data_IF_220977262874
#
_entry.id   IF_220977262874
#
_cell.length_a   1.000
_cell.length_b   1.000
_cell.length_c   1.000
_cell.angle_alpha   90.00
_cell.angle_beta   90.00
_cell.angle_gamma   90.00
#
_symmetry.space_group_name_H-M   'P 1'
#
loop_
_entity.id
_entity.type
_entity.pdbx_description
1 polymer ?
#
# COMPACT_ATOMS: atom_id res chain seq x y z
N UNK A 1 66.07 -22.28 41.64
CA UNK A 1 65.62 -23.49 40.88
C UNK A 1 64.06 -22.89 40.83
N UNK A 2 63.60 -23.49 39.34
CA UNK A 2 62.23 -23.82 39.09
C UNK A 2 61.85 -22.28 39.21
N UNK A 3 61.31 -21.30 37.46
CA UNK A 3 60.58 -21.99 36.33
C UNK A 3 59.37 -22.89 36.56
N UNK A 4 58.55 -21.90 36.56
CA UNK A 4 56.87 -22.35 36.22
C UNK A 4 56.39 -21.12 36.32
N UNK A 5 55.15 -21.13 35.58
CA UNK A 5 54.78 -21.24 34.21
C UNK A 5 53.25 -20.68 34.14
N UNK A 6 53.13 -20.28 32.94
CA UNK A 6 51.96 -20.02 32.38
C UNK A 6 50.99 -18.28 33.04
N UNK A 7 51.56 -17.42 31.93
CA UNK A 7 50.70 -16.75 31.67
C UNK A 7 49.75 -16.66 30.68
N UNK A 8 48.72 -17.13 30.82
CA UNK A 8 47.43 -17.78 29.41
C UNK A 8 46.96 -16.35 29.15
N UNK A 9 47.96 -15.84 28.09
CA UNK A 9 47.06 -14.98 27.41
C UNK A 9 46.14 -15.08 26.44
N UNK A 10 44.50 -15.16 27.17
CA UNK A 10 43.77 -15.48 26.36
C UNK A 10 43.53 -14.04 25.54
N UNK A 11 44.36 -14.39 23.96
CA UNK A 11 43.65 -14.03 22.84
C UNK A 11 42.17 -14.40 22.62
N UNK A 12 41.23 -13.74 23.33
CA UNK A 12 40.19 -13.21 22.72
C UNK A 12 40.03 -12.80 21.95
N UNK A 13 39.63 -13.09 20.24
CA UNK A 13 39.81 -12.47 18.97
C UNK A 13 38.55 -12.45 19.04
N UNK A 14 38.37 -11.01 19.79
CA UNK A 14 36.66 -10.48 19.54
C UNK A 14 37.01 -10.00 18.23
N UNK A 15 35.93 -11.07 17.24
CA UNK A 15 35.73 -11.18 15.77
C UNK A 15 34.75 -9.66 15.61
N UNK A 16 35.02 -8.49 15.73
CA UNK A 16 34.25 -7.67 15.47
C UNK A 16 33.36 -8.08 13.87
N UNK A 17 32.81 -8.99 14.24
CA UNK A 17 31.75 -8.60 12.94
C UNK A 17 30.85 -7.49 13.49
N UNK A 18 31.84 -5.83 12.39
CA UNK A 18 31.21 -4.82 12.01
C UNK A 18 30.37 -5.65 11.40
N UNK A 19 28.72 -5.98 12.08
CA UNK A 19 27.41 -5.37 11.50
C UNK A 19 27.54 -4.41 10.92
N UNK A 20 27.73 -4.40 9.70
CA UNK A 20 28.37 -3.07 8.82
C UNK A 20 25.90 -2.83 8.72
N UNK A 21 25.62 -2.74 9.24
CA UNK A 21 23.84 -2.07 9.07
C UNK A 21 24.11 -1.30 7.80
N UNK A 22 23.67 -1.99 6.96
CA UNK A 22 23.91 -1.77 5.37
C UNK A 22 22.58 -0.64 5.66
N UNK A 23 22.82 0.90 5.51
CA UNK A 23 21.87 2.01 6.24
C UNK A 23 20.99 1.79 4.44
N UNK A 24 19.80 1.76 4.65
CA UNK A 24 18.73 2.02 4.08
C UNK A 24 18.83 3.03 3.05
N UNK A 25 19.43 3.19 1.94
CA UNK A 25 20.39 4.35 1.49
C UNK A 25 19.54 4.42 -0.45
N UNK A 26 19.45 3.23 -1.00
CA UNK A 26 18.99 3.49 -2.40
C UNK A 26 17.32 4.16 -1.91
N UNK A 27 17.41 5.33 -3.49
CA UNK A 27 16.20 5.76 -3.53
C UNK A 27 14.83 4.36 -4.40
N UNK A 28 13.35 5.17 -4.71
CA UNK A 28 12.64 4.15 -4.87
C UNK A 28 13.28 3.66 -6.43
N UNK A 29 13.60 3.96 -7.29
CA UNK A 29 13.80 3.07 -8.58
C UNK A 29 15.53 2.13 -8.43
N UNK A 30 16.37 2.45 -7.62
CA UNK A 30 17.58 2.15 -7.43
C UNK A 30 17.22 0.94 -6.51
N UNK A 31 15.99 1.12 -5.44
CA UNK A 31 15.94 -0.43 -4.64
C UNK A 31 15.07 -0.95 -5.65
N UNK A 32 13.86 -0.94 -6.28
CA UNK A 32 13.53 -1.50 -7.44
C UNK A 32 14.39 -2.24 -8.20
N UNK A 33 15.40 -2.23 -8.66
CA UNK A 33 16.47 -2.80 -9.75
C UNK A 33 17.16 -3.65 -9.21
N UNK A 34 17.66 -3.28 -7.83
CA UNK A 34 17.85 -3.86 -6.68
C UNK A 34 17.13 -5.21 -6.09
N UNK A 35 16.13 -5.19 -5.75
CA UNK A 35 15.15 -5.99 -5.17
C UNK A 35 14.61 -7.17 -6.23
N UNK A 36 14.05 -6.70 -7.50
CA UNK A 36 13.66 -7.55 -8.47
C UNK A 36 14.55 -8.58 -9.07
N UNK A 37 16.13 -8.64 -8.32
CA UNK A 37 17.23 -9.90 -8.48
C UNK A 37 16.72 -11.21 -7.57
N UNK A 38 16.02 -10.72 -6.67
CA UNK A 38 16.50 -10.93 -5.00
C UNK A 38 15.74 -12.90 -5.10
N UNK A 39 16.13 -13.62 -4.18
CA UNK A 39 15.65 -15.18 -4.06
C UNK A 39 15.83 -15.14 -2.41
N UNK A 40 15.03 -14.28 -1.82
CA UNK A 40 14.97 -14.75 0.02
C UNK A 40 14.26 -15.32 0.68
N UNK A 41 13.25 -14.86 1.50
CA UNK A 41 12.21 -15.64 1.94
C UNK A 41 11.53 -14.63 2.92
N UNK A 42 9.74 -14.97 3.36
CA UNK A 42 8.74 -14.25 3.56
C UNK A 42 8.06 -13.75 4.77
N UNK A 43 7.54 -12.60 5.03
CA UNK A 43 6.85 -12.03 5.75
C UNK A 43 5.55 -11.60 5.47
N UNK A 44 4.30 -11.23 6.65
CA UNK A 44 2.77 -11.33 6.09
C UNK A 44 2.61 -9.59 5.94
N UNK A 45 1.75 -9.49 4.92
CA UNK A 45 1.61 -7.94 4.32
C UNK A 45 -0.21 -8.16 4.29
N UNK A 46 -0.81 -7.19 3.77
CA UNK A 46 -2.06 -6.44 3.97
C UNK A 46 -3.00 -6.63 3.05
N UNK A 47 -4.09 -6.47 2.77
CA UNK A 47 -4.97 -6.27 1.54
C UNK A 47 -5.29 -5.53 0.40
N UNK A 48 -4.23 -4.28 0.42
CA UNK A 48 -3.52 -2.93 -0.72
C UNK A 48 -2.61 -3.47 -1.18
N UNK A 49 -1.62 -4.59 -0.50
CA UNK A 49 -0.39 -5.19 -1.01
C UNK A 49 -1.19 -6.23 -2.11
N UNK A 50 -1.84 -7.38 -1.78
CA UNK A 50 -1.83 -8.72 -2.05
C UNK A 50 -3.17 -8.48 -3.70
N UNK A 51 -3.97 -7.53 -3.45
CA UNK A 51 -5.32 -6.92 -4.40
C UNK A 51 -4.39 -6.38 -5.59
N UNK A 52 -3.51 -5.35 -5.14
CA UNK A 52 -2.67 -4.70 -6.03
C UNK A 52 -1.95 -5.77 -6.37
N UNK A 53 -0.97 -6.85 -6.57
CA UNK A 53 -0.40 -7.49 -6.79
C UNK A 53 -1.01 -8.86 -7.91
N UNK A 54 -2.33 -8.91 -7.38
CA UNK A 54 -3.55 -9.87 -8.33
C UNK A 54 -3.87 -9.42 -9.39
N UNK A 55 -4.15 -8.03 -9.79
CA UNK A 55 -5.10 -7.40 -10.39
C UNK A 55 -3.90 -7.38 -11.62
N UNK A 56 -3.02 -7.10 -11.21
CA UNK A 56 -1.96 -6.25 -11.86
C UNK A 56 -0.97 -7.95 -12.69
N UNK A 57 -1.47 -9.04 -11.80
CA UNK A 57 -0.99 -10.31 -12.51
C UNK A 57 -2.31 -10.62 -13.92
N UNK A 58 -3.38 -10.79 -13.58
CA UNK A 58 -4.44 -11.07 -14.06
C UNK A 58 -4.30 -9.81 -15.40
N UNK A 59 -4.07 -8.60 -15.16
CA UNK A 59 -3.74 -7.80 -16.14
C UNK A 59 -2.89 -7.57 -17.44
N UNK A 60 -1.75 -8.65 -16.81
CA UNK A 60 -0.99 -9.41 -17.69
C UNK A 60 0.75 -8.78 -17.24
N UNK A 61 0.26 -7.97 -16.51
CA UNK A 61 1.99 -7.06 -16.41
C UNK A 61 2.97 -8.12 -15.72
N UNK A 62 3.99 -8.06 -16.28
CA UNK A 62 5.10 -9.00 -15.65
C UNK A 62 5.47 -9.06 -14.09
N UNK A 63 6.56 -9.62 -13.31
CA UNK A 63 6.72 -9.66 -12.17
C UNK A 63 7.39 -7.79 -11.86
N UNK A 64 8.45 -7.53 -12.86
CA UNK A 64 8.93 -6.26 -12.68
C UNK A 64 8.08 -4.98 -12.14
N UNK A 65 6.72 -5.05 -12.74
CA UNK A 65 5.87 -3.80 -13.17
C UNK A 65 4.84 -4.54 -11.80
N UNK A 66 4.28 -5.50 -11.34
CA UNK A 66 3.49 -5.78 -10.10
C UNK A 66 3.76 -5.99 -9.22
N UNK A 67 5.41 -5.87 -9.22
CA UNK A 67 5.44 -6.44 -7.50
C UNK A 67 6.51 -4.38 -7.28
N UNK A 68 6.27 -3.71 -7.76
CA UNK A 68 6.59 -2.52 -7.60
C UNK A 68 5.43 -1.61 -7.09
N UNK A 69 4.33 -1.91 -8.03
CA UNK A 69 2.75 -1.61 -8.02
C UNK A 69 2.34 -1.65 -6.29
N UNK A 70 2.30 -3.43 -6.20
CA UNK A 70 1.75 -3.91 -5.22
C UNK A 70 2.53 -3.46 -4.04
N UNK A 71 4.15 -3.41 -3.51
CA UNK A 71 4.65 -2.66 -2.80
C UNK A 71 4.28 -1.11 -2.68
N UNK A 72 4.17 -0.44 -3.56
CA UNK A 72 4.08 1.04 -3.04
C UNK A 72 1.87 1.38 -2.83
N UNK A 73 2.08 0.11 -3.11
CA UNK A 73 -0.09 0.44 -3.09
C UNK A 73 0.23 0.50 -1.09
N UNK A 74 0.38 -0.59 -0.24
CA UNK A 74 0.50 -0.63 0.82
C UNK A 74 1.86 0.57 1.59
N UNK A 75 2.58 1.07 0.93
CA UNK A 75 3.66 1.79 1.78
C UNK A 75 3.06 2.86 2.48
N UNK A 76 2.01 3.58 2.22
CA UNK A 76 1.59 4.80 2.68
C UNK A 76 0.70 4.16 4.57
N UNK A 77 0.38 2.84 4.57
CA UNK A 77 -0.35 2.22 5.74
C UNK A 77 0.96 1.71 6.77
N UNK A 78 1.75 1.19 6.10
CA UNK A 78 3.04 1.06 7.25
C UNK A 78 4.33 1.86 6.73
N UNK A 79 4.30 3.23 6.52
CA UNK A 79 5.69 3.99 6.57
C UNK A 79 4.80 4.89 7.93
N UNK A 80 6.16 6.14 8.07
CA UNK A 80 5.48 7.56 8.49
C UNK A 80 4.32 8.10 8.08
N UNK A 81 3.92 8.04 6.77
CA UNK A 81 2.53 8.25 6.27
C UNK A 81 1.32 7.53 6.59
N UNK A 82 1.33 6.37 7.47
CA UNK A 82 0.16 6.38 7.78
C UNK A 82 -1.10 6.88 8.80
N UNK A 83 -2.39 6.97 8.09
CA UNK A 83 -3.47 7.31 8.83
C UNK A 83 -3.59 7.50 10.11
N UNK A 84 -2.94 6.29 10.61
CA UNK A 84 -3.62 6.33 12.11
C UNK A 84 -2.46 7.39 12.90
N UNK A 85 -1.00 7.05 12.67
CA UNK A 85 -0.28 7.95 13.38
C UNK A 85 -0.31 9.07 13.28
N UNK A 86 -1.43 9.49 11.90
CA UNK A 86 -1.08 11.22 11.78
C UNK A 86 -2.95 11.20 12.33
N UNK A 87 -3.62 10.69 12.39
CA UNK A 87 -4.93 11.29 12.93
C UNK A 87 -4.78 10.56 14.88
N UNK A 88 -4.53 9.76 15.25
CA UNK A 88 -4.13 10.05 16.77
C UNK A 88 -3.44 11.13 17.24
N UNK A 89 -2.31 11.41 16.39
CA UNK A 89 -1.01 12.31 16.92
C UNK A 89 -1.91 13.49 17.20
N UNK A 90 -2.77 13.96 15.54
CA UNK A 90 -3.59 14.90 15.57
C UNK A 90 -4.42 15.08 16.09
N UNK A 91 -5.47 14.35 16.74
CA UNK A 91 -6.36 14.21 17.44
C UNK A 91 -5.67 14.70 19.13
N UNK A 92 -4.62 14.27 19.47
CA UNK A 92 -4.43 14.64 20.99
C UNK A 92 -3.19 15.78 20.61
N UNK A 93 -2.55 16.61 19.27
CA UNK A 93 -2.07 17.76 19.60
C UNK A 93 -3.48 18.76 19.04
N UNK A 94 -4.81 18.43 18.65
CA UNK A 94 -5.48 19.41 18.19
C UNK A 94 -6.21 20.60 18.90
N UNK A 95 -5.28 20.82 20.34
CA UNK A 95 -5.70 22.10 20.76
C UNK A 95 -4.32 22.99 20.91
N UNK A 96 -2.93 22.56 20.78
CA UNK A 96 -2.11 23.50 21.11
C UNK A 96 -1.37 23.94 19.62
N UNK A 97 -1.07 22.92 18.22
CA UNK A 97 -0.23 22.99 17.50
C UNK A 97 -0.57 22.45 16.25
N UNK A 98 -1.60 22.93 15.80
CA UNK A 98 -2.35 23.17 14.18
C UNK A 98 -1.78 23.72 13.78
N UNK A 99 -0.95 23.77 12.77
CA UNK A 99 -0.36 24.34 11.38
C UNK A 99 1.26 24.65 11.68
N UNK A 100 1.74 23.91 11.21
CA UNK A 100 2.86 24.38 10.55
C UNK A 100 3.39 23.94 8.82
N UNK A 101 2.93 22.68 8.67
CA UNK A 101 3.36 22.81 6.84
C UNK A 101 2.06 22.01 5.94
N UNK A 102 0.82 21.62 6.73
CA UNK A 102 -0.39 21.41 6.00
C UNK A 102 -0.17 19.65 5.01
N UNK A 103 1.01 19.31 5.62
CA UNK A 103 1.57 17.93 4.59
C UNK A 103 0.64 17.01 5.64
N UNK A 104 0.63 16.61 6.77
CA UNK A 104 -0.21 15.53 7.62
C UNK A 104 -1.56 15.44 6.84
N UNK A 105 -2.25 16.88 6.95
CA UNK A 105 -3.67 17.05 6.74
C UNK A 105 -3.76 16.51 5.19
N UNK A 106 -2.67 17.18 4.21
CA UNK A 106 -2.77 16.29 3.14
C UNK A 106 -2.82 15.01 2.56
N UNK A 107 -1.85 14.46 3.60
CA UNK A 107 -1.42 12.92 3.48
C UNK A 107 -2.81 12.12 3.58
N UNK A 108 -3.73 12.53 4.67
CA UNK A 108 -4.51 12.14 4.88
C UNK A 108 -6.51 11.93 4.01
N UNK A 109 -6.28 13.04 3.91
CA UNK A 109 -6.98 13.54 2.89
C UNK A 109 -6.74 13.25 1.30
N UNK A 110 -5.69 13.09 1.07
CA UNK A 110 -5.15 12.92 -0.27
C UNK A 110 -4.68 11.77 -0.99
N UNK A 111 -3.62 11.15 0.13
CA UNK A 111 -3.03 9.66 -0.10
C UNK A 111 -4.05 8.78 0.52
N UNK A 112 -4.67 9.27 1.79
CA UNK A 112 -5.77 8.35 1.87
C UNK A 112 -7.02 8.49 1.73
N UNK A 113 -7.40 9.72 1.07
CA UNK A 113 -9.15 10.09 0.67
C UNK A 113 -9.83 10.35 1.80
N UNK A 114 -9.50 10.84 2.57
CA UNK A 114 -10.17 11.37 3.94
C UNK A 114 -10.65 12.72 3.41
N UNK A 115 -11.33 12.85 2.19
CA UNK A 115 -11.68 14.63 1.80
C UNK A 115 -13.06 14.86 1.88
N UNK A 116 -14.23 13.84 2.83
CA UNK A 116 -15.38 14.48 3.38
C UNK A 116 -16.49 15.33 2.25
N UNK A 117 -15.88 15.02 1.37
CA UNK A 117 -16.62 15.04 -0.43
C UNK A 117 -18.13 14.16 -0.58
N UNK A 118 -19.07 14.84 -1.39
CA UNK A 118 -20.31 14.24 -1.87
C UNK A 118 -19.83 13.08 -3.29
N UNK A 119 -20.92 12.71 -3.72
CA UNK A 119 -21.15 12.25 -4.79
C UNK A 119 -19.91 12.13 -6.14
N UNK A 120 -20.46 13.31 -6.37
CA UNK A 120 -19.79 14.10 -7.38
C UNK A 120 -18.25 14.37 -7.10
N UNK A 121 -17.99 14.66 -5.76
CA UNK A 121 -16.72 14.72 -5.67
C UNK A 121 -15.82 13.75 -5.38
N UNK A 122 -16.39 12.68 -5.13
CA UNK A 122 -15.71 11.12 -5.25
C UNK A 122 -15.43 10.36 -6.57
N UNK A 123 -16.69 10.65 -7.04
CA UNK A 123 -16.33 10.27 -8.42
C UNK A 123 -15.37 10.94 -9.18
N UNK A 124 -15.40 12.28 -9.30
CA UNK A 124 -14.15 13.25 -9.72
C UNK A 124 -12.50 12.83 -9.06
N UNK A 125 -12.61 12.62 -7.72
CA UNK A 125 -11.39 11.82 -7.27
C UNK A 125 -11.11 10.68 -8.03
N UNK A 126 -11.86 9.44 -7.66
CA UNK A 126 -12.04 8.52 -8.89
C UNK A 126 -11.21 8.90 -10.39
N UNK A 127 -11.62 9.50 -11.04
CA UNK A 127 -11.01 9.90 -12.43
C UNK A 127 -9.78 10.76 -12.51
N UNK A 128 -9.91 11.33 -11.25
CA UNK A 128 -8.75 11.61 -11.56
C UNK A 128 -7.18 11.16 -11.17
N UNK A 129 -7.52 10.30 -9.99
CA UNK A 129 -6.87 8.97 -9.60
C UNK A 129 -6.33 8.30 -10.73
N UNK A 130 -7.75 7.93 -11.97
CA UNK A 130 -7.34 7.26 -12.77
C UNK A 130 -6.28 7.53 -14.11
N UNK A 131 -6.79 8.73 -14.16
CA UNK A 131 -5.77 9.76 -15.09
C UNK A 131 -4.58 9.85 -14.47
N UNK A 132 -3.98 9.73 -13.27
CA UNK A 132 -2.71 9.82 -12.84
C UNK A 132 -1.80 8.64 -13.10
N UNK A 133 -2.17 7.80 -12.35
CA UNK A 133 -1.93 6.03 -12.31
C UNK A 133 -1.59 6.02 -14.18
N UNK A 134 -2.97 6.31 -14.94
CA UNK A 134 -2.31 5.98 -16.40
C UNK A 134 -0.86 6.63 -16.41
N UNK A 135 -0.94 8.15 -16.45
CA UNK A 135 0.44 8.65 -16.59
C UNK A 135 1.45 7.88 -16.20
N UNK A 136 1.43 7.60 -15.09
CA UNK A 136 2.21 6.98 -14.51
C UNK A 136 2.93 5.84 -14.78
N UNK A 137 2.01 5.29 -15.54
CA UNK A 137 2.12 3.96 -15.63
C UNK A 137 3.21 3.62 -17.54
N UNK A 138 3.62 5.12 -17.69
CA UNK A 138 3.92 4.85 -18.89
C UNK A 138 5.47 5.15 -18.90
N UNK A 139 5.96 4.92 -17.50
CA UNK A 139 7.42 4.66 -17.34
C UNK A 139 7.57 4.06 -15.95
N UNK A 140 8.40 2.76 -16.55
CA UNK A 140 9.29 2.31 -15.38
C UNK A 140 9.81 2.91 -13.98
N UNK A 141 10.18 4.02 -14.35
CA UNK A 141 10.76 4.96 -13.44
C UNK A 141 10.02 6.00 -12.05
N UNK A 142 8.13 5.53 -12.58
CA UNK A 142 7.15 5.86 -11.79
C UNK A 142 6.18 4.78 -11.97
N UNK A 143 6.91 3.42 -11.59
CA UNK A 143 6.14 2.63 -11.32
C UNK A 143 5.91 2.65 -9.38
N UNK A 144 6.37 3.74 -8.86
CA UNK A 144 6.53 3.70 -7.42
C UNK A 144 5.49 5.13 -6.83
N UNK A 145 5.32 5.51 -7.91
CA UNK A 145 4.53 7.12 -7.82
C UNK A 145 3.23 6.32 -8.43
N UNK A 146 2.73 5.37 -9.56
CA UNK A 146 1.77 4.96 -9.72
C UNK A 146 1.04 3.76 -8.49
N UNK A 147 1.85 2.88 -7.51
CA UNK A 147 1.72 2.56 -6.54
C UNK A 147 0.73 2.95 -5.67
N UNK A 148 1.32 4.08 -5.14
CA UNK A 148 0.94 5.13 -4.37
C UNK A 148 -0.56 6.01 -4.61
N UNK A 149 -0.87 6.40 -6.04
CA UNK A 149 -1.75 6.35 -6.73
C UNK A 149 -2.63 5.53 -6.59
N UNK A 150 -2.54 3.89 -7.03
CA UNK A 150 -3.20 2.99 -6.59
C UNK A 150 -3.53 3.21 -5.30
N UNK A 151 -2.91 2.95 -4.56
CA UNK A 151 -3.54 3.17 -3.08
C UNK A 151 -4.46 3.98 -2.76
N UNK A 152 -4.43 5.43 -2.72
CA UNK A 152 -5.60 6.40 -2.84
C UNK A 152 -6.48 6.09 -3.58
N UNK A 153 -6.06 4.84 -4.79
CA UNK A 153 -7.61 4.73 -5.68
C UNK A 153 -8.46 3.39 -4.89
N UNK A 154 -7.70 2.45 -4.26
CA UNK A 154 -8.57 1.83 -3.42
C UNK A 154 -9.07 2.92 -2.26
N UNK A 155 -8.38 3.79 -1.53
CA UNK A 155 -8.54 4.60 -0.46
C UNK A 155 -10.37 5.10 -1.03
N UNK A 156 -9.90 5.72 -2.45
CA UNK A 156 -11.19 6.42 -2.50
C UNK A 156 -12.94 5.56 -2.62
N UNK A 157 -12.70 4.35 -3.23
CA UNK A 157 -13.48 3.21 -2.88
C UNK A 157 -13.58 3.00 -1.29
N UNK A 158 -12.75 2.10 -0.48
CA UNK A 158 -12.63 2.04 0.68
C UNK A 158 -13.37 3.10 1.69
N UNK A 159 -13.31 4.65 1.98
CA UNK A 159 -13.63 5.06 2.71
C UNK A 159 -14.31 6.43 2.32
N UNK A 160 -15.36 5.27 1.83
CA UNK A 160 -16.75 6.49 2.01
C UNK A 160 -17.34 5.50 2.48
N UNK A 161 -19.26 6.31 3.13
CA UNK A 161 -20.28 5.86 3.56
C UNK A 161 -21.50 5.92 2.31
N UNK A 162 -22.25 5.49 3.06
CA UNK A 162 -23.75 5.16 1.34
C UNK A 162 -23.25 4.43 0.71
N UNK A 163 -24.46 4.20 -0.62
CA UNK A 163 -24.23 3.31 -1.57
C UNK A 163 -23.61 3.91 -2.09
N UNK A 164 -22.65 3.01 -3.31
CA UNK A 164 -21.45 3.24 -4.09
C UNK A 164 -22.18 3.50 -5.21
N UNK A 165 -21.59 4.60 -5.79
CA UNK A 165 -22.33 5.95 -7.05
C UNK A 165 -24.08 6.13 -7.17
N UNK A 166 -24.21 5.97 -5.57
CA UNK A 166 -25.45 7.11 -5.24
C UNK A 166 -25.35 8.32 -4.75
N UNK A 167 -26.12 8.86 -4.90
CA UNK A 167 -26.46 10.24 -4.42
C UNK A 167 -26.28 10.52 -3.16
N UNK A 168 -26.31 9.34 -2.59
CA UNK A 168 -26.22 9.13 -0.78
C UNK A 168 -24.42 8.85 -0.21
N UNK A 169 -23.62 8.76 -1.10
CA UNK A 169 -22.56 8.22 -0.96
C UNK A 169 -21.92 9.55 -0.87
N UNK A 170 -20.94 9.45 0.64
CA UNK A 170 -19.94 10.29 1.02
C UNK A 170 -19.08 10.25 1.64
N UNK A 171 -18.13 10.69 1.25
CA UNK A 171 -16.18 10.35 1.64
C UNK A 171 -16.28 10.46 3.33
N UNK A 172 -15.24 10.00 4.28
CA UNK A 172 -15.01 9.81 5.20
C UNK A 172 -14.38 11.87 5.08
N UNK A 173 -13.95 11.68 6.77
CA UNK A 173 -13.60 13.44 6.58
C UNK A 173 -12.45 13.02 7.73
N UNK A 174 -11.39 14.03 7.13
CA UNK A 174 -10.25 14.27 8.31
C UNK A 174 -10.84 14.91 9.46
N UNK A 175 -10.55 14.90 10.76
CA UNK A 175 -9.85 13.91 11.62
C UNK A 175 -9.94 12.79 12.16
N UNK A 176 -11.38 12.78 11.99
CA UNK A 176 -12.11 11.69 12.62
C UNK A 176 -11.94 10.18 11.59
N UNK A 177 -11.98 9.94 10.54
CA UNK A 177 -12.02 9.37 9.51
C UNK A 177 -13.32 8.30 9.45
N UNK A 178 -13.43 7.31 9.47
CA UNK A 178 -14.41 6.13 9.87
C UNK A 178 -14.12 5.58 11.44
N UNK A 179 -13.56 6.34 12.02
CA UNK A 179 -12.93 5.63 13.35
C UNK A 179 -14.90 5.75 14.14
N UNK A 180 -15.88 6.81 13.88
CA UNK A 180 -16.82 6.35 14.32
C UNK A 180 -17.99 5.01 13.75
N UNK A 181 -17.47 4.79 12.75
CA UNK A 181 -18.56 3.72 11.98
C UNK A 181 -17.59 2.49 12.01
N UNK A 182 -16.25 2.43 12.34
CA UNK A 182 -15.69 0.97 12.93
C UNK A 182 -16.19 0.57 14.08
N UNK A 183 -16.32 1.48 15.64
CA UNK A 183 -17.24 1.55 16.87
C UNK A 183 -18.73 0.88 16.58
N UNK A 184 -19.58 1.90 15.69
CA UNK A 184 -20.98 1.41 16.27
C UNK A 184 -21.34 0.81 14.69
N UNK A 185 -20.69 0.63 13.80
CA UNK A 185 -21.55 -0.18 12.20
C UNK A 185 -20.38 -0.69 11.98
N UNK A 186 -20.42 -1.07 10.71
CA UNK A 186 -19.74 -1.81 9.59
C UNK A 186 -17.97 -0.83 9.26
N UNK A 187 -17.12 -1.81 9.95
CA UNK A 187 -15.75 -1.29 9.55
C UNK A 187 -15.71 -0.74 7.66
N UNK A 188 -15.57 0.24 6.81
CA UNK A 188 -15.50 0.26 5.72
C UNK A 188 -14.08 -0.26 5.37
N UNK A 189 -13.14 -0.81 5.78
CA UNK A 189 -11.99 -1.52 5.72
C UNK A 189 -12.24 -2.86 5.59
N UNK A 190 -13.54 -3.67 5.79
CA UNK A 190 -13.91 -5.05 5.96
C UNK A 190 -14.20 -5.40 4.34
N UNK A 191 -13.81 -5.98 3.66
CA UNK A 191 -14.22 -5.77 1.87
C UNK A 191 -15.54 -6.86 2.13
N UNK A 192 -15.86 -7.71 2.93
CA UNK A 192 -17.30 -8.17 3.48
C UNK A 192 -18.30 -7.56 3.31
N UNK A 193 -18.29 -6.65 4.03
CA UNK A 193 -19.08 -5.49 4.80
C UNK A 193 -19.22 -4.24 2.98
N UNK A 194 -17.80 -4.19 2.37
CA UNK A 194 -17.90 -3.35 1.10
C UNK A 194 -17.72 -3.95 -0.21
N UNK A 195 -18.15 -5.63 -0.42
CA UNK A 195 -18.22 -6.51 -1.73
C UNK A 195 -18.38 -5.59 -2.76
N UNK A 196 -19.18 -5.18 -2.88
CA UNK A 196 -19.59 -3.68 -4.30
C UNK A 196 -18.67 -3.03 -4.28
N UNK A 197 -18.07 -2.13 -3.44
CA UNK A 197 -16.88 -1.32 -3.98
C UNK A 197 -15.74 -1.72 -4.26
N UNK A 198 -15.36 -2.72 -3.36
CA UNK A 198 -14.77 -3.49 -3.57
C UNK A 198 -14.18 -4.24 -5.08
N UNK A 199 -15.25 -4.76 -5.72
CA UNK A 199 -15.85 -5.80 -6.91
C UNK A 199 -15.26 -4.30 -8.11
N UNK A 200 -15.96 -3.20 -7.71
CA UNK A 200 -15.67 -2.21 -8.62
C UNK A 200 -14.74 -1.18 -8.77
N UNK A 201 -13.87 -1.17 -7.77
CA UNK A 201 -12.84 -0.95 -7.60
C UNK A 201 -11.67 -2.34 -8.82
N UNK A 202 -11.65 -3.40 -8.40
CA UNK A 202 -11.05 -4.57 -8.75
C UNK A 202 -11.26 -4.50 -10.25
N UNK A 203 -12.54 -4.32 -10.65
CA UNK A 203 -12.34 -4.04 -11.86
C UNK A 203 -12.20 -2.68 -12.61
N UNK A 204 -12.09 -1.87 -12.02
CA UNK A 204 -11.71 -0.72 -12.74
C UNK A 204 -9.99 -0.44 -13.00
N UNK A 205 -9.39 -1.39 -11.61
CA UNK A 205 -8.04 -1.41 -11.47
C UNK A 205 -7.51 -2.51 -12.60
N UNK A 206 -8.11 -3.74 -12.83
CA UNK A 206 -8.01 -4.74 -13.97
C UNK A 206 -7.90 -3.82 -15.56
N UNK A 207 -9.12 -3.15 -15.71
CA UNK A 207 -8.92 -2.17 -16.82
C UNK A 207 -8.20 -1.35 -17.08
N UNK A 208 -7.67 -0.53 -15.82
CA UNK A 208 -6.54 0.47 -15.93
C UNK A 208 -5.12 0.11 -16.15
N UNK A 209 -4.99 -1.17 -15.90
CA UNK A 209 -3.47 -1.81 -15.56
C UNK A 209 -4.24 -2.76 -17.13
N UNK A 210 -4.85 -2.95 -17.64
CA UNK A 210 -5.14 -3.94 -18.89
C UNK A 210 -3.72 -4.01 -19.78
N UNK A 211 -3.18 -5.06 -20.39
CA UNK A 211 -2.17 -5.18 -21.68
C UNK A 211 -2.91 -6.73 -22.79
N UNK A 212 -2.09 -6.46 -23.80
CA UNK A 212 -2.33 -7.36 -24.55
C UNK A 212 -2.45 -9.22 -24.18
N UNK A 213 -1.69 -9.43 -22.55
CA UNK A 213 -1.44 -10.57 -22.21
C UNK A 213 -2.60 -10.88 -21.14
N UNK A 214 -3.55 -10.03 -20.92
CA UNK A 214 -4.04 -10.12 -19.62
C UNK A 214 -5.28 -11.40 -19.61
N UNK A 215 -5.00 -12.21 -18.51
CA UNK A 215 -6.04 -13.14 -18.41
C UNK A 215 -7.62 -12.89 -18.17
N UNK A 216 -8.22 -12.12 -18.47
CA UNK A 216 -9.41 -12.33 -18.60
C UNK A 216 -10.28 -13.17 -17.55
N UNK A 217 -10.38 -14.15 -17.83
CA UNK A 217 -10.90 -15.48 -17.35
C UNK A 217 -10.57 -16.00 -15.70
N UNK A 218 -9.33 -15.86 -15.63
CA UNK A 218 -8.92 -15.86 -14.63
C UNK A 218 -8.98 -14.64 -13.53
N UNK A 219 -9.22 -13.47 -14.08
CA UNK A 219 -10.04 -12.24 -13.34
C UNK A 219 -11.54 -12.30 -13.24
N UNK A 220 -11.78 -12.94 -13.51
CA UNK A 220 -13.79 -13.19 -13.46
C UNK A 220 -14.07 -14.54 -12.38
N UNK A 221 -13.21 -15.43 -12.87
CA UNK A 221 -12.82 -15.99 -11.84
C UNK A 221 -12.37 -15.40 -10.29
N UNK A 222 -11.96 -15.04 -9.85
CA UNK A 222 -11.61 -14.20 -8.52
C UNK A 222 -12.42 -13.04 -8.50
N UNK A 223 -12.91 -12.69 -9.52
CA UNK A 223 -14.53 -11.65 -8.77
C UNK A 223 -15.28 -12.72 -8.27
N UNK A 224 -16.12 -13.44 -8.88
CA UNK A 224 -16.53 -14.92 -8.85
C UNK A 224 -16.80 -15.40 -7.44
N UNK A 225 -15.39 -15.78 -6.72
CA UNK A 225 -14.78 -16.91 -5.71
C UNK A 225 -14.52 -15.35 -4.46
N UNK A 226 -15.06 -14.15 -4.85
CA UNK A 226 -15.30 -13.02 -3.98
C UNK A 226 -16.63 -13.18 -3.70
N UNK A 227 -17.00 -13.06 -4.86
CA UNK A 227 -18.48 -12.62 -4.81
C UNK A 227 -19.18 -13.93 -4.58
N UNK A 228 -18.76 -14.83 -4.09
CA UNK A 228 -19.69 -16.41 -4.16
C UNK A 228 -20.48 -16.14 -2.54
N UNK A 229 -21.55 -16.86 -2.42
CA UNK A 229 -22.19 -17.02 -1.11
C UNK A 229 -21.48 -17.67 0.10
N UNK A 230 -20.64 -18.34 -0.44
CA UNK A 230 -19.58 -19.18 0.53
C UNK A 230 -18.47 -18.42 1.14
N UNK A 231 -17.99 -17.43 0.90
CA UNK A 231 -17.09 -16.39 0.97
C UNK A 231 -17.80 -15.31 1.93
N UNK A 232 -18.22 -15.21 2.87
CA UNK A 232 -18.72 -14.39 4.21
C UNK A 232 -18.21 -13.65 4.98
N UNK A 233 -17.09 -13.83 4.61
CA UNK A 233 -15.99 -13.08 6.05
C UNK A 233 -14.95 -12.72 5.14
N UNK A 234 -14.16 -12.16 5.78
CA UNK A 234 -12.70 -11.44 5.45
C UNK A 234 -12.18 -12.09 5.42
N UNK A 235 -11.66 -13.11 6.55
CA UNK A 235 -10.36 -14.37 6.33
C UNK A 235 -10.72 -15.11 4.85
N UNK A 236 -11.77 -15.24 4.60
CA UNK A 236 -11.99 -15.98 3.29
C UNK A 236 -11.19 -15.13 1.55
N UNK A 237 -11.99 -13.63 2.14
CA UNK A 237 -11.51 -13.11 1.25
C UNK A 237 -9.76 -12.90 1.05
N UNK A 238 -9.49 -12.96 2.10
CA UNK A 238 -7.94 -12.57 2.31
C UNK A 238 -7.14 -14.05 1.63
N UNK A 239 -7.84 -14.93 2.11
CA UNK A 239 -7.40 -16.36 1.48
C UNK A 239 -7.51 -16.58 0.16
N UNK A 240 -8.38 -16.06 -0.66
CA UNK A 240 -8.55 -15.86 -2.07
C UNK A 240 -7.73 -15.06 -2.83
N UNK A 241 -7.02 -13.86 -1.86
CA UNK A 241 -5.92 -13.31 -2.52
C UNK A 241 -4.98 -13.10 -2.31
N UNK A 242 -4.44 -13.72 -1.27
CA UNK A 242 -3.28 -14.68 -0.95
C UNK A 242 -2.50 -15.65 -1.39
N UNK A 243 -3.44 -16.64 -1.87
CA UNK A 243 -3.50 -17.79 -2.89
C UNK A 243 -2.79 -17.45 -4.17
N UNK A 244 -3.69 -16.59 -4.99
CA UNK A 244 -3.46 -15.84 -6.17
C UNK A 244 -2.06 -14.83 -6.21
N UNK A 245 -1.25 -14.89 -4.59
CA UNK A 245 0.04 -14.48 -4.76
C UNK A 245 1.26 -15.15 -4.50
N UNK A 246 2.64 -14.98 -5.23
CA UNK A 246 3.61 -15.76 -5.15
C UNK A 246 4.49 -15.79 -4.13
N UNK A 247 5.14 -16.52 -3.73
CA UNK A 247 6.58 -16.53 -2.65
C UNK A 247 7.14 -15.32 -3.12
N UNK A 248 7.57 -15.05 -4.25
CA UNK A 248 8.26 -14.11 -4.68
C UNK A 248 7.99 -12.69 -4.41
N UNK A 249 6.53 -12.31 -4.16
CA UNK A 249 5.95 -10.89 -3.58
C UNK A 249 6.87 -10.35 -2.43
N UNK A 250 6.95 -11.48 -1.63
CA UNK A 250 6.83 -11.24 -0.14
C UNK A 250 8.89 -11.39 -0.20
N UNK A 251 9.61 -12.19 -0.49
CA UNK A 251 10.85 -11.81 -0.63
C UNK A 251 11.52 -10.39 -1.43
N UNK A 252 10.79 -9.84 -2.77
CA UNK A 252 10.77 -8.51 -3.40
C UNK A 252 10.26 -7.56 -1.94
N UNK A 253 9.48 -7.43 -0.86
CA UNK A 253 8.93 -6.38 -0.21
C UNK A 253 9.72 -6.72 0.97
N UNK A 254 10.34 -7.89 2.05
CA UNK A 254 11.54 -7.94 2.45
C UNK A 254 12.75 -7.23 1.84
N UNK A 255 13.15 -7.11 0.50
CA UNK A 255 14.27 -6.42 0.40
C UNK A 255 14.04 -4.85 -0.03
N UNK A 256 12.91 -4.77 -0.39
CA UNK A 256 12.67 -3.19 -0.20
C UNK A 256 12.55 -2.51 0.80
N UNK A 257 11.83 -3.28 2.29
CA UNK A 257 11.71 -2.52 3.22
C UNK A 257 13.65 -2.62 3.72
N UNK A 258 14.29 -3.68 3.55
CA UNK A 258 16.08 -3.44 3.80
C UNK A 258 16.75 -2.75 3.10
N UNK A 259 16.36 -2.40 1.71
CA UNK A 259 17.31 -1.64 0.98
C UNK A 259 16.96 -0.27 0.43
N UNK A 260 15.65 0.09 0.31
CA UNK A 260 15.06 1.24 0.07
C UNK A 260 14.73 2.39 1.29
N UNK A 261 15.33 3.40 1.38
CA UNK A 261 15.47 4.45 2.13
C UNK A 261 13.60 4.95 2.25
N UNK A 262 13.42 5.28 3.31
CA UNK A 262 12.00 6.16 3.26
C UNK A 262 11.85 7.33 2.07
N UNK A 263 10.69 7.36 1.51
CA UNK A 263 10.45 8.20 0.59
C UNK A 263 10.42 9.48 1.40
N UNK A 264 10.98 10.62 1.13
CA UNK A 264 10.92 12.10 1.25
C UNK A 264 9.70 13.01 1.34
N UNK A 265 8.98 14.32 2.00
CA UNK A 265 8.08 14.39 2.25
C UNK A 265 8.15 15.72 0.60
N UNK A 266 9.10 15.91 -0.20
CA UNK A 266 8.72 16.29 -1.47
C UNK A 266 8.37 15.51 -2.37
N UNK A 267 9.06 13.86 -2.38
CA UNK A 267 8.33 12.73 -3.23
C UNK A 267 7.03 12.31 -2.91
N UNK A 268 6.76 12.09 -1.38
CA UNK A 268 5.14 12.15 -1.53
C UNK A 268 4.36 13.44 -1.66
N UNK A 269 4.73 14.60 -1.51
CA UNK A 269 4.29 15.76 -2.25
C UNK A 269 3.93 15.73 -3.92
N UNK A 270 4.94 15.18 -4.52
CA UNK A 270 4.95 14.96 -5.77
C UNK A 270 3.75 14.68 -6.54
N UNK A 271 3.37 13.15 -5.46
CA UNK A 271 2.84 12.11 -6.15
C UNK A 271 1.24 12.58 -5.81
N UNK A 272 1.01 13.98 -4.35
CA UNK A 272 -0.26 14.25 -3.74
C UNK A 272 -0.75 15.77 -5.06
N UNK A 273 0.08 16.27 -5.65
CA UNK A 273 -0.15 17.28 -6.26
C UNK A 273 -0.63 16.81 -7.54
N UNK A 274 -0.83 15.16 -7.88
CA UNK A 274 -1.83 14.99 -8.57
C UNK A 274 -3.33 14.52 -8.73
N UNK A 275 -3.40 14.44 -7.57
CA UNK A 275 -4.35 14.04 -6.53
C UNK A 275 -5.47 14.97 -6.12
N UNK A 276 -6.47 15.39 -7.57
CA UNK A 276 -7.60 16.76 -6.93
C UNK A 276 -8.72 16.15 -6.80
#
# INVERSE_FOLDING_TARGET
>A
MLKNLLRTIFLASTYLTVNMAFANNLGPNEAIKECTNYRGVAFEEDGHFYTTYAIAKFAGLSNKESMPLSFFSEYPDESQYTATKNSLISMIRLQKVLNKNGFEKQVVEKLHSLHGGDSKAIEKRRNSLKSAISANLKSSNNLWKAGLLIHAYADAYAHTKGDYSQTNEEGYTYPLGHAFDSLFKTNPDKIVTAKKKYTDYTRSLFSLLETPEADKSKFEDFLKKINSPECNNDQCVQKIIKDESSIGLMKFSTCMKNQMRSLTQNEIQDVMDQIK
#
